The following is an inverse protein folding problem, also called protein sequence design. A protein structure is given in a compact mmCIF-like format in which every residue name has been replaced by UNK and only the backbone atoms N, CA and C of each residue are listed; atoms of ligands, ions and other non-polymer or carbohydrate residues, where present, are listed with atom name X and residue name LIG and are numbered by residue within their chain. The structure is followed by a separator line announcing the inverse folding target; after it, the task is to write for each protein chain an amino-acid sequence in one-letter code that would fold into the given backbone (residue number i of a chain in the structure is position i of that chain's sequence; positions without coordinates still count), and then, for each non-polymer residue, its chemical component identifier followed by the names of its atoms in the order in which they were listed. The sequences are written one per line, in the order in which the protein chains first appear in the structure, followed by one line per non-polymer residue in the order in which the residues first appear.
data_IF_961426024335
#
_entry.id   IF_961426024335
#
_cell.length_a   1.000
_cell.length_b   1.000
_cell.length_c   1.000
_cell.angle_alpha   90.00
_cell.angle_beta   90.00
_cell.angle_gamma   90.00
#
_symmetry.space_group_name_H-M   'P 1'
#
loop_
_entity.id
_entity.type
_entity.pdbx_description
1 polymer ?
#
# COMPACT_ATOMS: atom_id res chain seq x y z
N UNK A 1 -11.18 11.31 -6.02
CA UNK A 1 -9.64 12.37 -6.14
C UNK A 1 -8.66 12.01 -5.77
N UNK A 2 -7.42 12.02 -5.96
CA UNK A 2 -6.28 11.56 -5.49
C UNK A 2 -5.37 12.40 -4.33
N UNK A 3 -5.27 11.23 -3.47
CA UNK A 3 -4.68 12.00 -1.92
C UNK A 3 -2.55 11.77 -2.01
N UNK A 4 -2.41 13.03 -1.73
CA UNK A 4 -0.69 12.63 -1.41
C UNK A 4 -0.53 12.05 -0.27
N UNK A 5 0.40 10.74 -0.34
CA UNK A 5 0.43 10.39 1.03
C UNK A 5 2.07 9.99 1.40
N UNK A 6 2.87 9.79 2.66
CA UNK A 6 4.17 10.06 2.60
C UNK A 6 4.65 9.29 3.61
N UNK A 7 5.72 9.05 3.79
CA UNK A 7 6.39 8.20 4.87
C UNK A 7 6.82 9.10 5.92
N UNK A 8 6.78 10.77 5.97
CA UNK A 8 6.71 11.87 6.21
C UNK A 8 5.93 11.59 7.60
N UNK A 9 4.35 11.53 6.71
CA UNK A 9 2.95 11.68 7.51
C UNK A 9 3.36 10.52 8.18
N UNK A 10 3.22 9.41 7.85
CA UNK A 10 3.09 7.82 8.70
C UNK A 10 3.95 7.20 9.54
N UNK A 11 5.18 7.70 9.61
CA UNK A 11 6.28 7.40 10.19
C UNK A 11 6.66 6.08 10.04
N UNK A 12 6.80 5.67 11.11
CA UNK A 12 7.12 3.87 11.41
C UNK A 12 5.62 3.05 10.62
N UNK A 13 4.69 3.21 10.64
CA UNK A 13 3.19 2.86 10.05
C UNK A 13 3.27 2.93 8.50
N UNK A 14 4.19 3.96 7.81
CA UNK A 14 4.03 3.96 6.64
C UNK A 14 4.77 2.41 5.78
N UNK A 15 4.05 1.68 4.71
CA UNK A 15 3.69 0.59 4.67
C UNK A 15 4.60 0.38 3.36
N UNK A 16 4.90 1.30 2.93
CA UNK A 16 5.84 0.97 1.31
C UNK A 16 7.23 1.01 1.00
N UNK A 17 8.31 1.08 1.09
CA UNK A 17 9.85 0.61 0.81
C UNK A 17 10.28 2.51 -0.20
N UNK A 18 9.13 2.93 -0.96
CA UNK A 18 9.25 4.35 -1.78
C UNK A 18 8.74 5.08 -0.51
N UNK A 19 9.17 6.60 -0.64
CA UNK A 19 9.34 7.71 0.08
C UNK A 19 7.81 8.05 0.32
N UNK A 20 7.31 8.54 -0.88
CA UNK A 20 5.88 9.15 -0.77
C UNK A 20 4.96 8.31 -2.29
N UNK A 21 3.62 8.14 -2.67
CA UNK A 21 2.96 8.04 -3.46
C UNK A 21 1.71 9.06 -3.54
N UNK A 22 0.22 8.64 -4.30
CA UNK A 22 -0.93 8.89 -4.72
C UNK A 22 -1.50 7.83 -4.10
N UNK A 23 -2.68 7.99 -3.28
CA UNK A 23 -3.78 6.67 -2.27
C UNK A 23 -5.39 7.69 -3.41
N UNK A 24 -5.84 6.52 -3.87
CA UNK A 24 -7.14 7.17 -4.83
C UNK A 24 -7.82 6.04 -5.09
N UNK A 25 -9.09 5.67 -5.45
CA UNK A 25 -9.65 4.45 -6.03
C UNK A 25 -10.34 5.20 -6.93
N UNK A 26 -10.85 3.88 -8.01
CA UNK A 26 -11.93 3.55 -8.82
C UNK A 26 -12.62 2.38 -9.30
N UNK A 27 -13.86 2.79 -9.21
CA UNK A 27 -14.77 1.89 -8.93
C UNK A 27 -14.90 0.60 -7.65
N UNK A 28 -14.12 1.32 -6.46
CA UNK A 28 -13.68 0.66 -5.23
C UNK A 28 -12.67 -0.11 -5.64
N UNK A 29 -12.03 -0.18 -6.44
CA UNK A 29 -10.48 -0.82 -6.79
C UNK A 29 -9.38 0.47 -5.99
N UNK A 30 -8.75 0.20 -4.74
CA UNK A 30 -7.72 0.65 -4.17
C UNK A 30 -6.66 0.89 -4.40
N UNK A 31 -6.08 2.27 -5.04
CA UNK A 31 -4.85 2.07 -5.91
C UNK A 31 -3.95 3.04 -5.24
N UNK A 32 -2.33 2.61 -5.52
CA UNK A 32 -1.66 3.38 -4.45
C UNK A 32 -0.51 3.42 -6.27
N UNK A 33 -0.31 5.09 -6.33
CA UNK A 33 0.56 5.59 -7.34
C UNK A 33 1.67 6.25 -7.01
N UNK A 34 3.01 5.42 -7.21
CA UNK A 34 4.40 6.41 -7.62
C UNK A 34 4.90 5.69 -8.17
N UNK A 35 5.94 6.55 -8.83
CA UNK A 35 7.11 6.67 -10.05
C UNK A 35 6.14 6.19 -11.24
N UNK A 36 5.17 6.53 -11.77
CA UNK A 36 4.35 6.42 -12.94
C UNK A 36 3.78 4.76 -12.95
N UNK A 37 4.21 4.02 -11.63
CA UNK A 37 3.37 2.70 -11.70
C UNK A 37 2.41 2.69 -10.78
N UNK A 38 1.28 1.57 -11.10
CA UNK A 38 -0.11 1.70 -10.48
C UNK A 38 -0.31 0.47 -9.40
N UNK A 39 -0.28 0.49 -8.31
CA UNK A 39 -0.38 -0.81 -7.80
C UNK A 39 -1.51 -1.41 -6.95
N UNK A 40 -2.29 -2.18 -6.64
CA UNK A 40 -3.37 -2.63 -6.26
C UNK A 40 -2.98 -2.43 -4.52
N UNK A 41 -4.11 -2.45 -4.33
CA UNK A 41 -4.24 -2.33 -2.78
C UNK A 41 -5.22 -3.05 -1.78
N UNK A 42 -6.12 -3.80 -2.58
CA UNK A 42 -7.43 -4.87 -2.30
C UNK A 42 -7.40 -5.67 -3.44
N UNK A 43 -8.40 -6.69 -3.00
CA UNK A 43 -8.37 -7.86 -4.37
C UNK A 43 -9.33 -6.98 -5.21
N UNK A 44 -10.05 -6.07 -5.68
CA UNK A 44 -10.96 -5.55 -6.51
C UNK A 44 -9.99 -4.62 -7.59
N UNK A 45 -8.84 -3.98 -7.00
CA UNK A 45 -7.62 -3.59 -8.43
C UNK A 45 -6.89 -4.72 -8.41
N UNK A 46 -6.28 -5.74 -7.56
CA UNK A 46 -5.93 -7.03 -7.91
C UNK A 46 -6.98 -7.53 -9.80
N UNK A 47 -8.24 -7.88 -9.31
CA UNK A 47 -9.17 -8.00 -10.26
C UNK A 47 -9.39 -7.04 -11.52
N UNK A 48 -8.63 -6.22 -11.19
CA UNK A 48 -9.12 -4.72 -12.50
C UNK A 48 -7.51 -5.14 -13.38
N UNK A 49 -6.28 -6.08 -13.10
CA UNK A 49 -5.00 -5.81 -13.32
C UNK A 49 -3.83 -4.71 -12.93
N UNK A 50 -4.13 -4.24 -11.97
CA UNK A 50 -2.95 -3.15 -11.44
C UNK A 50 -1.84 -3.74 -10.83
N UNK A 51 -0.96 -3.56 -10.92
CA UNK A 51 0.03 -3.99 -10.12
C UNK A 51 0.32 -4.41 -8.98
N UNK A 52 1.14 -6.07 -9.02
CA UNK A 52 0.96 -6.43 -7.20
C UNK A 52 1.40 -5.39 -6.40
N UNK A 53 1.45 -5.07 -4.99
CA UNK A 53 2.54 -4.14 -4.34
C UNK A 53 2.98 -5.06 -3.47
N UNK A 54 3.19 -6.20 -3.46
CA UNK A 54 4.46 -7.08 -2.90
C UNK A 54 5.79 -6.77 -2.99
N UNK A 55 6.25 -6.32 -4.33
CA UNK A 55 7.65 -5.93 -4.62
C UNK A 55 7.98 -4.92 -3.35
N UNK A 56 6.66 -3.69 -3.48
CA UNK A 56 7.05 -2.72 -2.87
C UNK A 56 6.74 -2.72 -1.08
N UNK A 57 5.84 -3.36 -1.27
CA UNK A 57 5.01 -3.57 0.65
C UNK A 57 6.58 -3.85 1.31
N UNK A 58 6.69 -3.19 2.45
CA UNK A 58 7.94 -3.11 3.22
C UNK A 58 7.12 -4.08 4.79
N UNK A 59 8.22 -4.89 4.87
CA UNK A 59 8.29 -6.02 6.34
C UNK A 59 7.97 -5.29 7.63
N UNK A 60 7.47 -5.75 8.22
CA UNK A 60 7.17 -4.80 9.94
C UNK A 60 8.14 -6.23 10.87
N UNK A 61 9.59 -5.65 10.87
CA UNK A 61 10.91 -5.67 11.41
C UNK A 61 10.40 -6.04 13.19
N UNK A 62 9.30 -5.43 13.54
CA UNK A 62 9.20 -5.57 15.17
C UNK A 62 8.08 -7.07 15.47
N UNK A 63 8.07 -7.54 14.49
CA UNK A 63 7.30 -9.16 14.96
C UNK A 63 8.21 -10.17 14.67
N UNK A 64 8.73 -10.39 15.86
CA UNK A 64 10.13 -11.89 16.06
C UNK A 64 9.50 -12.98 14.81
N UNK A 65 9.94 -13.34 13.94
CA UNK A 65 10.37 -14.30 12.72
C UNK A 65 11.01 -15.87 13.16
N UNK A 66 10.02 -16.83 13.16
CA UNK A 66 10.80 -18.03 13.55
C UNK A 66 11.77 -18.63 12.09
N UNK A 67 12.32 -19.74 12.75
CA UNK A 67 12.67 -20.12 11.56
C UNK A 67 11.55 -20.82 10.51
N UNK A 68 12.28 -20.35 8.98
CA UNK A 68 11.77 -20.83 8.21
C UNK A 68 10.17 -19.31 7.88
N UNK A 69 9.93 -18.81 8.44
CA UNK A 69 8.61 -17.79 8.32
C UNK A 69 9.24 -16.74 7.01
N UNK A 70 8.68 -15.99 6.79
CA UNK A 70 8.35 -14.85 6.09
C UNK A 70 8.36 -13.76 7.40
N UNK A 71 9.03 -12.60 7.09
CA UNK A 71 8.29 -11.19 7.78
C UNK A 71 7.12 -11.04 7.22
N UNK A 72 6.49 -10.42 8.33
CA UNK A 72 5.06 -10.13 8.15
C UNK A 72 4.94 -8.69 7.48
N UNK A 73 4.14 -8.06 7.23
CA UNK A 73 4.31 -6.79 6.07
C UNK A 73 3.83 -5.43 6.96
N UNK A 74 3.76 -4.94 6.88
CA UNK A 74 3.62 -3.69 7.50
C UNK A 74 1.78 -3.36 7.06
N UNK A 75 0.81 -2.94 8.16
CA UNK A 75 -0.52 -3.19 7.80
C UNK A 75 -0.85 -1.81 6.44
N UNK A 76 -1.74 -2.84 5.62
CA UNK A 76 -1.43 -1.58 4.77
C UNK A 76 -3.22 -1.10 4.67
N UNK A 77 -4.11 -1.28 5.66
CA UNK A 77 -5.73 -1.01 5.83
C UNK A 77 -5.67 0.66 5.53
N UNK A 78 -4.98 1.36 6.60
CA UNK A 78 -4.99 2.75 6.26
C UNK A 78 -5.31 3.08 5.25
N UNK A 79 -4.11 3.12 3.76
CA UNK A 79 -4.07 3.25 2.78
C UNK A 79 -5.16 3.06 1.92
N UNK A 80 -5.79 1.71 1.90
CA UNK A 80 -7.16 1.06 1.69
C UNK A 80 -8.36 1.97 1.90
N UNK A 81 -8.40 2.61 3.07
CA UNK A 81 -9.54 3.67 3.70
C UNK A 81 -9.24 4.61 3.28
N UNK A 82 -8.02 5.42 3.28
CA UNK A 82 -7.88 6.61 2.50
C UNK A 82 -8.46 6.05 0.98
N UNK A 83 -7.85 5.56 0.40
CA UNK A 83 -8.02 5.45 -0.98
C UNK A 83 -9.51 5.84 -1.45
N UNK A 84 -10.69 4.83 -0.23
CA UNK A 84 -12.02 5.08 -0.71
C UNK A 84 -12.52 5.55 0.17
N UNK A 85 -12.32 6.36 1.17
CA UNK A 85 -12.99 7.78 1.79
C UNK A 85 -13.05 8.31 0.38
N UNK A 86 -11.60 9.10 -0.72
CA UNK A 86 -11.53 9.60 -1.86
C UNK A 86 -12.38 9.13 -3.01
N UNK A 87 -13.39 8.36 -3.07
CA UNK A 87 -14.17 8.21 -4.33
C UNK A 87 -15.38 9.35 -4.62
#
# INVERSE_FOLDING_TARGET
MKRKVSRKEFGKKWPFTVESGYVYSINRAAIFETNGMKYQLNGVAESMGYTLIDPIWRDDLNIPIGPGDTPAKINIGPMIELALENM
#
